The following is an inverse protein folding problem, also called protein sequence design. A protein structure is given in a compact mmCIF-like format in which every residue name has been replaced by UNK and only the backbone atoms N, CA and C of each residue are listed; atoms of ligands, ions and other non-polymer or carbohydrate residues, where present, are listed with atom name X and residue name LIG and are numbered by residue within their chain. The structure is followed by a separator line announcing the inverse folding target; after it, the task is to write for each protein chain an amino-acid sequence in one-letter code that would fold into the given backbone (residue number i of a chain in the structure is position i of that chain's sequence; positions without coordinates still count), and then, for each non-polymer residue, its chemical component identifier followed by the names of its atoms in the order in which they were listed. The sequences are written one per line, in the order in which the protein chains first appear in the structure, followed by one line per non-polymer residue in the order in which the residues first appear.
data_IF_868430964969
#
_entry.id   IF_868430964969
#
_cell.length_a   1.000
_cell.length_b   1.000
_cell.length_c   1.000
_cell.angle_alpha   90.00
_cell.angle_beta   90.00
_cell.angle_gamma   90.00
#
_symmetry.space_group_name_H-M   'P 1'
#
loop_
_entity.id
_entity.type
_entity.pdbx_description
1 polymer ?
#
# COMPACT_ATOMS: atom_id res chain seq x y z
N UNK A 1 5.05 38.79 48.42
CA UNK A 1 4.44 40.96 49.00
C UNK A 1 3.66 40.73 49.46
N UNK A 2 3.75 41.04 50.78
CA UNK A 2 2.45 41.46 51.59
C UNK A 2 2.27 43.09 51.65
N UNK A 3 0.68 43.01 51.40
CA UNK A 3 0.30 44.58 51.41
C UNK A 3 -0.58 44.94 52.92
N UNK A 4 0.05 45.74 53.52
CA UNK A 4 -0.39 45.76 54.85
C UNK A 4 -1.31 46.95 54.25
N UNK A 5 -2.95 47.02 55.15
CA UNK A 5 -3.82 47.59 55.00
C UNK A 5 -3.95 48.89 56.04
N UNK A 6 -3.50 49.90 55.60
CA UNK A 6 -3.91 50.86 57.35
C UNK A 6 -4.71 51.65 57.42
N UNK A 7 -6.17 51.15 56.38
CA UNK A 7 -7.07 51.81 56.63
C UNK A 7 -8.53 50.78 56.67
N UNK A 8 -9.75 51.23 58.05
CA UNK A 8 -10.66 50.29 58.07
C UNK A 8 -11.43 50.67 56.57
N UNK A 9 -11.55 49.08 56.51
CA UNK A 9 -12.34 48.17 55.45
C UNK A 9 -13.93 48.63 55.46
N UNK A 10 -14.58 49.50 54.64
CA UNK A 10 -16.06 49.80 55.19
C UNK A 10 -17.05 48.93 54.07
N UNK A 11 -16.28 47.93 53.87
CA UNK A 11 -17.07 47.01 52.60
C UNK A 11 -16.05 46.34 51.39
N UNK A 12 -16.08 44.49 51.61
CA UNK A 12 -15.18 44.40 50.30
C UNK A 12 -16.20 43.50 49.32
N UNK A 13 -15.69 43.78 48.01
CA UNK A 13 -16.64 43.18 46.99
C UNK A 13 -15.98 42.22 46.90
N UNK A 14 -16.02 40.84 47.24
CA UNK A 14 -15.57 39.38 46.51
C UNK A 14 -16.05 39.58 45.12
N UNK A 15 -14.45 39.28 43.72
CA UNK A 15 -15.30 39.07 42.54
C UNK A 15 -15.66 37.45 42.54
N UNK A 16 -16.91 37.12 42.37
CA UNK A 16 -17.36 35.69 42.59
C UNK A 16 -17.00 35.52 41.06
N UNK A 17 -15.61 34.19 41.26
CA UNK A 17 -15.48 33.90 40.23
C UNK A 17 -16.46 33.50 39.29
N UNK A 18 -16.68 33.90 38.14
CA UNK A 18 -17.26 33.38 36.85
C UNK A 18 -17.13 32.05 36.36
N UNK A 19 -18.46 31.77 36.71
CA UNK A 19 -18.48 30.26 36.74
C UNK A 19 -18.38 29.74 35.49
N UNK A 20 -17.53 28.96 35.43
CA UNK A 20 -17.25 28.54 33.78
C UNK A 20 -18.27 28.02 33.41
N UNK A 21 -18.66 28.81 31.87
CA UNK A 21 -19.48 27.88 31.41
C UNK A 21 -19.00 26.64 30.52
N UNK A 22 -19.91 25.82 30.95
CA UNK A 22 -20.07 24.15 30.85
C UNK A 22 -19.05 24.50 29.36
N UNK A 23 -17.73 23.61 28.82
CA UNK A 23 -17.17 23.59 27.77
C UNK A 23 -18.15 23.02 26.63
N UNK A 24 -18.20 23.45 25.85
CA UNK A 24 -19.54 22.93 24.43
C UNK A 24 -18.73 21.30 24.61
N UNK A 25 -19.55 20.50 24.61
CA UNK A 25 -19.39 18.82 24.26
C UNK A 25 -18.99 19.00 22.82
N UNK A 26 -17.45 18.22 22.72
CA UNK A 26 -16.82 18.16 21.29
C UNK A 26 -18.49 17.56 20.64
N UNK A 27 -18.56 17.42 19.38
CA UNK A 27 -19.87 16.23 18.61
C UNK A 27 -18.61 15.45 18.44
N UNK A 28 -18.71 13.90 17.96
CA UNK A 28 -18.13 13.14 17.74
C UNK A 28 -18.39 13.39 15.92
N UNK A 29 -16.53 13.52 15.32
CA UNK A 29 -16.70 13.54 14.00
C UNK A 29 -15.71 12.58 13.71
N UNK A 30 -16.03 11.37 13.11
CA UNK A 30 -15.02 10.21 12.48
C UNK A 30 -13.75 10.62 11.63
N UNK A 31 -12.57 10.68 12.09
CA UNK A 31 -11.89 11.44 10.95
C UNK A 31 -11.27 10.49 10.18
N UNK A 32 -12.01 9.16 9.93
CA UNK A 32 -11.85 8.43 8.27
C UNK A 32 -12.93 9.11 7.51
N UNK A 33 -13.77 9.50 8.04
CA UNK A 33 -15.32 10.00 6.86
C UNK A 33 -15.27 11.30 6.75
N UNK A 34 -15.06 12.07 7.93
CA UNK A 34 -14.71 13.36 7.98
C UNK A 34 -14.35 14.38 6.32
N UNK A 35 -14.86 14.85 5.63
CA UNK A 35 -14.65 15.45 4.22
C UNK A 35 -13.41 16.31 3.99
N UNK A 36 -12.51 16.15 3.29
CA UNK A 36 -11.61 17.13 2.84
C UNK A 36 -12.02 17.62 1.69
N UNK A 37 -12.01 19.16 1.53
CA UNK A 37 -12.77 19.91 1.11
C UNK A 37 -11.98 20.07 -0.13
N UNK A 38 -10.60 20.38 -0.27
CA UNK A 38 -9.21 20.37 -1.28
C UNK A 38 -8.33 19.93 -0.57
N UNK A 39 -7.08 19.43 -1.53
CA UNK A 39 -5.65 19.01 -1.40
C UNK A 39 -4.79 20.37 0.00
N UNK A 40 -4.11 20.40 0.55
CA UNK A 40 -3.98 21.39 1.02
C UNK A 40 -2.63 22.00 0.19
N UNK A 41 -2.66 23.13 0.28
CA UNK A 41 -1.06 23.69 -0.17
C UNK A 41 0.12 23.52 0.47
N UNK A 42 1.14 23.58 -0.24
CA UNK A 42 2.72 23.39 0.59
C UNK A 42 2.61 21.34 0.23
N UNK A 43 3.58 21.28 1.13
CA UNK A 43 4.20 19.89 1.10
C UNK A 43 3.53 18.93 1.76
N UNK A 44 3.06 17.13 1.10
CA UNK A 44 2.68 16.53 1.69
C UNK A 44 4.11 15.60 2.04
N UNK A 45 3.81 14.18 3.12
CA UNK A 45 4.35 13.44 2.96
C UNK A 45 4.18 12.57 2.16
N UNK A 46 5.08 11.88 1.23
CA UNK A 46 4.18 10.37 0.49
C UNK A 46 5.04 9.66 -0.36
N UNK A 47 4.91 8.74 -0.64
CA UNK A 47 5.40 6.92 -0.48
C UNK A 47 5.45 7.04 -2.11
N UNK A 48 6.65 6.95 -2.97
CA UNK A 48 6.76 6.55 -4.12
C UNK A 48 7.11 5.22 -4.36
N UNK A 49 7.07 4.85 -5.11
CA UNK A 49 7.01 3.22 -5.24
C UNK A 49 6.76 2.98 -6.84
N UNK A 50 7.59 2.10 -7.19
CA UNK A 50 7.84 1.64 -8.62
C UNK A 50 7.59 0.41 -8.46
N UNK A 51 6.30 0.12 -9.39
CA UNK A 51 5.96 -0.86 -9.48
C UNK A 51 5.90 -1.95 -11.23
N UNK A 52 6.34 -3.10 -11.01
CA UNK A 52 6.53 -3.62 -12.24
C UNK A 52 5.90 -4.80 -13.07
N UNK A 53 4.73 -4.71 -13.41
CA UNK A 53 4.08 -6.06 -14.05
C UNK A 53 4.13 -6.39 -15.37
N UNK A 54 3.70 -7.85 -15.68
CA UNK A 54 4.01 -8.21 -16.74
C UNK A 54 2.29 -8.63 -17.29
N UNK A 55 1.93 -8.09 -18.04
CA UNK A 55 0.52 -8.36 -18.89
C UNK A 55 1.05 -8.66 -20.74
N UNK A 56 -0.22 -8.45 -21.25
CA UNK A 56 -0.47 -8.97 -22.50
C UNK A 56 0.40 -8.02 -23.39
N UNK A 57 1.16 -7.16 -23.08
CA UNK A 57 1.78 -6.25 -23.91
C UNK A 57 3.40 -6.13 -23.36
N UNK A 58 3.54 -7.14 -22.55
CA UNK A 58 4.40 -7.69 -21.98
C UNK A 58 4.96 -6.81 -20.78
N UNK A 59 6.22 -6.51 -20.54
CA UNK A 59 6.78 -5.90 -18.87
C UNK A 59 6.65 -5.02 -19.46
N UNK A 60 5.47 -3.99 -18.02
CA UNK A 60 5.55 -2.62 -17.64
C UNK A 60 6.48 -1.94 -16.57
N UNK A 61 6.98 -1.07 -17.02
CA UNK A 61 7.27 -0.23 -15.00
C UNK A 61 6.59 1.02 -14.88
N UNK A 62 5.81 1.06 -13.96
CA UNK A 62 5.44 2.29 -13.49
C UNK A 62 5.58 2.80 -12.11
N UNK A 63 5.50 4.34 -11.79
CA UNK A 63 5.65 4.86 -10.80
C UNK A 63 4.10 5.27 -9.77
N UNK A 64 3.92 4.71 -8.66
CA UNK A 64 2.95 5.35 -8.42
C UNK A 64 3.43 6.10 -7.12
N UNK A 65 2.77 7.22 -6.69
CA UNK A 65 2.80 8.68 -5.04
C UNK A 65 1.53 8.64 -4.54
N UNK A 66 1.89 8.09 -2.99
CA UNK A 66 0.94 8.29 -2.70
C UNK A 66 0.84 9.07 -1.75
N UNK A 67 0.35 10.41 -1.21
CA UNK A 67 0.17 11.37 -0.38
C UNK A 67 -0.65 11.12 0.89
N UNK A 68 0.17 11.25 2.24
CA UNK A 68 -0.36 11.07 3.16
C UNK A 68 -1.03 12.73 3.88
N UNK A 69 -1.38 13.08 4.85
CA UNK A 69 -2.04 13.80 6.08
C UNK A 69 -2.20 13.45 7.24
N UNK A 70 -2.17 14.45 8.43
CA UNK A 70 -2.90 14.13 9.48
C UNK A 70 -4.30 14.79 9.29
N UNK A 71 -5.43 14.14 9.94
CA UNK A 71 -6.65 14.58 9.35
C UNK A 71 -7.09 14.30 10.98
N UNK A 72 -7.79 15.30 12.04
CA UNK A 72 -8.09 15.31 12.88
C UNK A 72 -9.72 15.04 12.79
N UNK A 73 -9.94 14.85 14.84
CA UNK A 73 -11.43 14.26 14.72
C UNK A 73 -12.17 14.43 15.94
N UNK A 74 -13.02 13.74 16.04
CA UNK A 74 -13.50 13.31 17.60
C UNK A 74 -14.32 12.18 17.38
N UNK A 75 -13.72 11.64 18.67
CA UNK A 75 -13.82 9.77 19.04
C UNK A 75 -14.34 10.23 20.46
N UNK A 76 -16.09 9.93 20.94
CA UNK A 76 -16.19 9.81 22.65
C UNK A 76 -15.77 10.91 23.21
N UNK A 77 -15.89 12.18 22.44
CA UNK A 77 -16.02 13.36 22.89
C UNK A 77 -14.20 13.74 23.05
N UNK A 78 -13.47 13.13 22.40
CA UNK A 78 -11.73 13.22 22.47
C UNK A 78 -11.24 13.51 21.06
N UNK A 79 -10.55 15.27 21.18
CA UNK A 79 -10.02 15.22 19.82
C UNK A 79 -8.65 14.35 19.71
N UNK A 80 -8.99 13.28 18.09
CA UNK A 80 -8.07 12.50 18.22
C UNK A 80 -7.04 12.58 16.81
N UNK A 81 -5.94 12.53 15.95
CA UNK A 81 -5.68 12.78 14.77
C UNK A 81 -5.09 11.35 14.29
N UNK A 82 -5.39 10.90 13.03
CA UNK A 82 -5.06 9.70 12.47
C UNK A 82 -4.61 10.33 11.07
N UNK A 83 -3.40 9.25 10.52
CA UNK A 83 -3.09 9.77 9.14
C UNK A 83 -3.99 9.21 7.47
N UNK A 84 -4.64 9.89 6.99
CA UNK A 84 -4.97 9.81 5.82
C UNK A 84 -4.39 9.46 4.57
N UNK A 85 -4.43 8.98 3.35
CA UNK A 85 -4.20 8.63 2.21
C UNK A 85 -5.08 10.38 1.49
N UNK A 86 -4.81 10.76 1.14
CA UNK A 86 -5.34 12.01 0.41
C UNK A 86 -4.86 12.82 -1.31
N UNK A 87 -3.75 11.99 -1.74
CA UNK A 87 -4.03 12.04 -3.05
C UNK A 87 -2.93 10.71 -3.77
N UNK A 88 -3.39 10.55 -4.56
CA UNK A 88 -3.07 9.32 -5.79
C UNK A 88 -2.41 10.37 -7.01
N UNK A 89 -0.95 9.83 -7.43
CA UNK A 89 -0.43 10.23 -8.47
C UNK A 89 0.00 9.27 -9.14
N UNK A 90 0.09 9.59 -10.58
CA UNK A 90 0.97 8.14 -10.88
C UNK A 90 1.91 9.55 -12.01
N UNK A 91 3.31 9.48 -12.30
CA UNK A 91 3.76 10.58 -13.21
C UNK A 91 3.71 9.49 -14.69
N UNK A 92 2.97 9.69 -15.38
CA UNK A 92 2.87 9.17 -17.00
C UNK A 92 3.39 10.19 -17.85
N UNK A 93 4.08 9.85 -18.64
CA UNK A 93 4.66 10.63 -20.10
C UNK A 93 3.18 11.00 -20.51
N UNK A 94 2.93 12.38 -20.92
CA UNK A 94 1.43 12.81 -20.87
C UNK A 94 0.41 12.67 -22.14
N UNK A 95 1.31 12.05 -22.93
CA UNK A 95 0.29 12.01 -23.97
C UNK A 95 -0.09 10.73 -24.83
N UNK A 96 0.06 9.81 -24.11
CA UNK A 96 -1.16 8.23 -24.63
C UNK A 96 -2.26 7.97 -23.99
N UNK A 97 -2.80 7.69 -24.97
CA UNK A 97 -4.11 7.14 -24.40
C UNK A 97 -4.58 6.97 -22.90
N UNK A 98 -3.98 5.16 -22.91
CA UNK A 98 -3.31 4.76 -22.01
C UNK A 98 -3.24 5.55 -20.72
N UNK A 99 -2.27 6.41 -20.84
CA UNK A 99 -2.40 7.52 -19.56
C UNK A 99 -2.93 8.55 -19.16
N UNK A 100 -4.67 9.00 -20.12
CA UNK A 100 -5.46 9.45 -20.06
C UNK A 100 -6.69 8.93 -18.84
N UNK A 101 -6.81 7.26 -19.16
CA UNK A 101 -7.93 6.61 -18.21
C UNK A 101 -7.15 6.68 -16.96
N UNK A 102 -5.71 6.30 -16.91
CA UNK A 102 -4.43 6.29 -15.44
C UNK A 102 -4.95 7.81 -14.34
N UNK A 103 -4.93 8.83 -15.68
CA UNK A 103 -5.20 9.94 -14.93
C UNK A 103 -5.92 10.01 -14.31
N UNK A 104 -7.20 9.99 -15.32
CA UNK A 104 -8.65 9.78 -14.94
C UNK A 104 -8.59 9.62 -13.06
N UNK A 105 -8.52 8.14 -13.47
CA UNK A 105 -8.91 6.74 -12.18
C UNK A 105 -8.04 7.59 -10.95
N UNK A 106 -6.74 8.29 -10.93
CA UNK A 106 -6.21 8.38 -9.90
C UNK A 106 -6.77 9.98 -9.28
N UNK A 107 -7.52 10.68 -10.15
CA UNK A 107 -8.16 11.67 -10.06
C UNK A 107 -9.41 11.76 -8.84
N UNK A 108 -10.08 10.52 -9.87
CA UNK A 108 -10.98 10.26 -9.11
C UNK A 108 -11.05 9.33 -7.82
N UNK A 109 -9.68 8.27 -7.48
CA UNK A 109 -9.45 7.52 -6.29
C UNK A 109 -9.14 8.79 -5.53
N UNK A 110 -8.45 9.65 -5.96
CA UNK A 110 -7.78 10.68 -4.73
C UNK A 110 -9.37 11.70 -4.04
N UNK A 111 -9.95 12.21 -5.46
CA UNK A 111 -11.32 12.14 -4.43
C UNK A 111 -11.82 11.78 -3.27
N UNK A 112 -12.00 9.89 -3.67
CA UNK A 112 -12.49 8.90 -3.01
C UNK A 112 -11.95 9.41 -1.49
N UNK A 113 -10.17 9.50 -1.43
CA UNK A 113 -9.67 9.63 -0.66
C UNK A 113 -10.07 10.72 0.63
N UNK A 114 -10.27 11.83 -0.15
CA UNK A 114 -10.62 12.95 0.80
C UNK A 114 -12.10 12.74 1.47
N UNK A 115 -13.19 12.05 0.10
CA UNK A 115 -14.02 11.79 1.07
C UNK A 115 -14.48 10.80 1.88
N UNK A 116 -13.40 10.07 2.38
CA UNK A 116 -13.23 8.85 3.36
C UNK A 116 -14.01 7.44 2.97
N UNK A 117 -13.93 7.54 1.42
CA UNK A 117 -14.13 5.98 1.12
C UNK A 117 -12.92 5.44 0.22
N UNK A 118 -11.94 5.91 0.41
CA UNK A 118 -10.85 5.11 -0.73
C UNK A 118 -10.43 3.81 -0.77
N UNK A 119 -10.88 2.93 0.96
CA UNK A 119 -10.79 1.25 0.67
C UNK A 119 -12.04 0.79 0.03
N UNK A 120 -13.07 1.38 0.07
CA UNK A 120 -14.30 0.72 -0.85
C UNK A 120 -13.67 1.05 -2.17
N UNK A 121 -13.47 2.16 -2.72
CA UNK A 121 -13.03 2.59 -3.82
C UNK A 121 -11.84 1.47 -4.87
N UNK A 122 -10.97 1.20 -3.75
CA UNK A 122 -9.83 -0.10 -4.13
C UNK A 122 -10.37 -0.92 -4.38
N UNK A 123 -10.52 -1.28 -3.34
CA UNK A 123 -11.60 -2.86 -3.00
C UNK A 123 -12.50 -3.12 -4.31
N UNK A 124 -12.84 -2.00 -4.71
CA UNK A 124 -13.66 -1.73 -6.07
C UNK A 124 -13.03 -2.14 -7.26
N UNK A 125 -12.21 -0.94 -7.65
CA UNK A 125 -10.99 -1.52 -8.49
C UNK A 125 -10.24 -2.28 -8.58
N UNK A 126 -9.62 -3.22 -7.72
CA UNK A 126 -9.39 -4.73 -7.84
C UNK A 126 -10.46 -5.99 -8.17
N UNK A 127 -11.46 -4.92 -8.37
CA UNK A 127 -12.49 -6.10 -8.83
C UNK A 127 -12.90 -6.25 -10.73
N UNK A 128 -12.01 -4.53 -10.98
CA UNK A 128 -11.42 -4.49 -12.47
C UNK A 128 -11.35 -6.06 -13.25
N UNK A 129 -12.05 -6.74 -14.03
CA UNK A 129 -11.65 -7.25 -15.09
C UNK A 129 -11.24 -6.89 -16.40
N UNK A 130 -10.66 -7.11 -17.32
CA UNK A 130 -10.49 -7.18 -18.87
C UNK A 130 -10.46 -8.57 -19.76
N UNK A 131 -10.38 -8.23 -21.19
CA UNK A 131 -9.92 -9.49 -21.70
C UNK A 131 -8.71 -9.94 -22.42
N UNK A 132 -7.60 -9.29 -21.83
CA UNK A 132 -6.87 -8.91 -22.13
C UNK A 132 -5.07 -10.00 -21.26
N UNK A 133 -6.06 -10.94 -20.67
CA UNK A 133 -5.68 -12.12 -19.97
C UNK A 133 -5.00 -11.86 -18.63
N UNK A 134 -4.58 -12.46 -18.20
CA UNK A 134 -4.09 -12.16 -16.33
C UNK A 134 -3.03 -11.41 -16.14
N UNK A 135 -2.67 -10.64 -15.35
CA UNK A 135 -1.64 -9.51 -15.39
C UNK A 135 -0.50 -9.69 -13.78
N UNK A 136 0.13 -10.22 -14.23
CA UNK A 136 1.08 -10.94 -13.08
C UNK A 136 1.73 -9.71 -12.15
N UNK A 137 1.92 -9.33 -11.41
CA UNK A 137 2.35 -8.21 -10.05
C UNK A 137 2.48 -8.58 -8.43
N UNK A 138 3.51 -8.37 -8.17
CA UNK A 138 4.10 -8.84 -6.84
C UNK A 138 3.71 -10.37 -6.79
N UNK A 139 4.03 -10.13 -5.09
CA UNK A 139 4.11 -11.63 -4.30
C UNK A 139 3.14 -11.74 -3.52
N UNK A 140 2.66 -12.50 -3.16
CA UNK A 140 1.94 -13.42 -1.87
C UNK A 140 2.87 -13.01 -0.56
N UNK A 141 1.63 -13.34 0.55
CA UNK A 141 2.27 -13.89 2.08
C UNK A 141 3.12 -14.79 1.84
N UNK A 142 3.34 -15.54 0.99
CA UNK A 142 3.56 -17.43 0.82
C UNK A 142 4.99 -16.88 -0.25
N UNK A 143 5.20 -15.49 -0.85
CA UNK A 143 6.39 -15.57 -1.71
C UNK A 143 6.02 -16.16 -3.11
N UNK A 144 4.76 -16.46 -3.88
CA UNK A 144 4.42 -16.53 -4.85
C UNK A 144 3.44 -15.67 -5.71
N UNK A 145 3.70 -15.51 -7.19
CA UNK A 145 3.42 -14.88 -7.98
C UNK A 145 2.11 -14.39 -7.76
N UNK A 146 1.31 -13.21 -7.61
CA UNK A 146 0.05 -13.31 -7.79
C UNK A 146 -0.23 -12.61 -9.71
N UNK A 147 -1.35 -12.73 -9.83
CA UNK A 147 -2.23 -12.92 -10.42
C UNK A 147 -3.36 -11.86 -10.60
N UNK A 148 -3.45 -10.87 -11.30
CA UNK A 148 -4.78 -10.14 -11.77
C UNK A 148 -5.86 -9.92 -12.89
N UNK A 149 -6.46 -9.76 -12.47
CA UNK A 149 -7.99 -9.93 -13.62
C UNK A 149 -7.75 -8.45 -14.96
N UNK A 150 -6.95 -8.02 -14.20
CA UNK A 150 -6.62 -6.80 -15.28
C UNK A 150 -5.26 -5.89 -14.59
N UNK A 151 -4.71 -4.76 -15.40
CA UNK A 151 -4.05 -3.94 -15.54
C UNK A 151 -4.27 -2.93 -14.38
N UNK A 152 -5.36 -2.46 -14.16
CA UNK A 152 -6.11 -2.06 -13.13
C UNK A 152 -6.36 -2.31 -11.99
N UNK A 153 -6.44 -4.28 -11.83
CA UNK A 153 -6.73 -4.67 -10.51
C UNK A 153 -5.36 -4.73 -10.35
N UNK A 154 -4.27 -5.20 -11.04
CA UNK A 154 -3.08 -4.84 -10.33
C UNK A 154 -2.38 -3.81 -9.56
N UNK A 155 -2.22 -2.28 -10.58
CA UNK A 155 -2.34 -1.05 -10.19
C UNK A 155 -3.24 -0.86 -8.58
N UNK A 156 -4.15 -1.70 -8.49
CA UNK A 156 -5.10 -1.01 -7.34
C UNK A 156 -4.34 -2.10 -6.10
N UNK A 157 -3.71 -3.60 -6.45
CA UNK A 157 -3.37 -4.47 -5.42
C UNK A 157 -2.19 -3.68 -4.82
N UNK A 158 -1.16 -2.73 -5.50
CA UNK A 158 -0.04 -2.14 -5.56
C UNK A 158 -0.60 -1.48 -4.54
N UNK A 159 -1.87 -0.09 -4.76
CA UNK A 159 -1.96 0.89 -3.82
C UNK A 159 -2.29 0.20 -2.47
N UNK A 160 -3.16 -0.64 -2.31
CA UNK A 160 -3.65 -1.39 -1.01
C UNK A 160 -2.41 -2.00 -0.33
N UNK A 161 -1.26 -2.76 -1.02
CA UNK A 161 0.20 -2.52 -0.26
C UNK A 161 1.02 -1.60 0.39
N UNK A 162 0.96 -0.21 -0.67
CA UNK A 162 1.05 1.40 0.15
C UNK A 162 0.29 1.76 1.25
N UNK A 163 -0.70 1.64 1.10
CA UNK A 163 -1.86 1.43 2.42
C UNK A 163 -1.48 0.37 3.36
N UNK A 164 -1.43 -0.85 3.26
CA UNK A 164 -1.34 -1.31 4.09
C UNK A 164 0.23 -1.28 4.97
N UNK A 165 1.20 -1.02 4.30
CA UNK A 165 2.39 -0.78 4.53
C UNK A 165 2.57 0.58 5.42
N UNK A 166 1.83 1.25 5.44
CA UNK A 166 1.43 2.51 5.48
C UNK A 166 0.80 2.62 6.85
N UNK A 167 0.18 1.65 7.32
CA UNK A 167 -0.80 1.09 8.18
C UNK A 167 -1.62 1.29 8.15
N UNK A 168 -2.85 2.09 7.36
CA UNK A 168 -3.99 2.46 7.03
C UNK A 168 -4.87 1.21 6.71
N UNK A 169 -4.35 0.34 6.26
CA UNK A 169 -5.27 -1.07 5.65
C UNK A 169 -4.70 -1.55 6.58
N UNK A 170 -5.58 -2.80 6.80
CA UNK A 170 -4.97 -4.07 7.05
C UNK A 170 -4.26 -5.22 6.11
N UNK A 171 -3.83 -6.45 6.57
CA UNK A 171 -3.03 -7.20 5.43
C UNK A 171 -4.28 -7.84 4.22
N UNK A 172 -5.22 -7.77 4.64
CA UNK A 172 -6.37 -8.37 3.57
C UNK A 172 -7.45 -7.10 2.93
N UNK A 173 -6.98 -5.89 2.68
CA UNK A 173 -7.44 -4.52 2.82
C UNK A 173 -8.46 -3.82 3.26
N UNK A 174 -9.08 -4.39 4.15
CA UNK A 174 -9.89 -3.92 4.80
C UNK A 174 -9.21 -2.34 5.82
N UNK A 175 -10.07 -1.68 6.24
CA UNK A 175 -10.24 -0.83 7.06
C UNK A 175 -9.45 -0.80 8.18
N UNK A 176 -8.51 -0.11 8.48
CA UNK A 176 -8.23 -0.57 10.16
C UNK A 176 -8.34 0.17 10.92
N UNK A 177 -9.26 0.12 12.18
CA UNK A 177 -10.21 0.69 13.21
C UNK A 177 -9.39 1.99 13.50
N UNK A 178 -10.74 2.92 13.93
CA UNK A 178 -9.76 3.93 14.05
C UNK A 178 -8.44 4.37 15.20
N UNK A 179 -8.96 3.77 16.33
CA UNK A 179 -8.32 3.61 17.99
C UNK A 179 -7.46 3.00 17.30
N UNK A 180 -7.52 2.26 16.57
CA UNK A 180 -5.84 1.43 16.07
C UNK A 180 -4.51 2.56 14.95
N UNK A 181 -5.42 3.24 14.36
CA UNK A 181 -4.74 4.44 13.46
C UNK A 181 -4.22 6.07 14.32
N UNK A 182 -5.56 6.01 15.31
CA UNK A 182 -4.51 6.80 16.02
C UNK A 182 -3.66 6.45 17.36
N UNK A 183 -3.39 5.43 17.39
CA UNK A 183 -2.31 4.77 18.17
C UNK A 183 -1.38 4.66 17.23
N UNK A 184 -1.08 4.05 16.43
CA UNK A 184 -0.06 4.28 14.93
C UNK A 184 0.43 5.51 14.84
N UNK A 185 -0.45 6.63 14.51
CA UNK A 185 -0.15 7.85 14.39
C UNK A 185 0.83 8.48 15.48
N UNK A 186 0.18 8.64 16.77
CA UNK A 186 0.92 8.76 18.19
C UNK A 186 2.40 8.36 17.87
N UNK A 187 2.39 7.07 18.10
CA UNK A 187 3.48 6.34 18.07
C UNK A 187 4.85 6.84 17.26
N UNK A 188 4.68 6.83 15.76
CA UNK A 188 5.10 7.89 14.76
C UNK A 188 5.54 9.10 15.46
N UNK A 189 4.82 9.88 16.00
CA UNK A 189 4.70 11.30 16.35
C UNK A 189 5.99 11.17 17.35
N UNK A 190 6.27 10.30 18.07
CA UNK A 190 6.74 10.05 19.41
C UNK A 190 8.44 9.26 18.88
N UNK A 191 8.11 8.18 18.48
CA UNK A 191 9.47 7.57 18.28
C UNK A 191 9.92 7.67 16.82
N UNK A 192 9.53 8.75 15.92
CA UNK A 192 9.86 9.12 14.75
C UNK A 192 9.97 8.37 13.44
N UNK A 193 9.83 7.11 13.92
CA UNK A 193 9.45 5.88 12.93
C UNK A 193 7.73 5.65 12.49
N UNK A 194 7.58 5.16 11.14
CA UNK A 194 6.21 5.17 11.36
C UNK A 194 6.39 3.22 11.85
N UNK A 195 5.00 3.35 11.99
CA UNK A 195 4.41 2.03 12.20
C UNK A 195 4.97 1.15 10.83
N UNK A 196 5.47 -0.46 11.48
CA UNK A 196 5.57 -1.53 10.57
C UNK A 196 5.02 -2.85 10.32
N UNK A 197 4.54 -3.38 9.09
CA UNK A 197 4.10 -4.25 9.60
C UNK A 197 4.61 -5.80 10.25
N UNK A 198 4.48 -6.56 11.09
CA UNK A 198 4.84 -7.67 11.27
C UNK A 198 5.27 -8.70 10.35
N UNK A 199 6.81 -8.63 10.36
CA UNK A 199 7.53 -9.02 9.50
C UNK A 199 6.99 -10.30 9.52
N UNK A 200 6.42 -11.01 8.62
CA UNK A 200 6.59 -13.09 8.68
C UNK A 200 7.91 -13.77 9.17
N UNK A 201 8.41 -13.57 10.85
CA UNK A 201 9.30 -14.52 10.66
C UNK A 201 9.70 -15.81 10.27
N UNK A 202 9.46 -15.76 9.26
CA UNK A 202 9.62 -17.47 8.52
C UNK A 202 10.47 -17.27 6.90
N UNK A 203 10.62 -16.00 6.61
CA UNK A 203 11.37 -16.12 5.04
C UNK A 203 12.72 -16.24 5.60
N UNK A 204 13.46 -16.19 6.78
CA UNK A 204 15.06 -16.30 7.01
C UNK A 204 15.33 -17.58 7.15
N UNK A 205 14.22 -18.91 7.33
CA UNK A 205 14.79 -20.04 7.51
C UNK A 205 15.75 -21.36 6.39
N UNK A 206 15.72 -20.54 4.94
CA UNK A 206 16.17 -21.52 4.00
C UNK A 206 17.96 -21.06 3.19
N UNK A 207 18.49 -19.83 3.68
CA UNK A 207 19.52 -19.72 3.61
C UNK A 207 20.80 -20.49 4.79
N UNK A 208 20.81 -21.69 5.16
CA UNK A 208 21.97 -22.31 5.25
C UNK A 208 21.51 -24.00 4.75
N UNK A 209 22.11 -24.39 4.09
CA UNK A 209 22.30 -25.15 3.28
C UNK A 209 23.59 -25.31 2.56
N UNK A 210 24.88 -25.59 3.49
CA UNK A 210 26.13 -26.03 2.35
C UNK A 210 26.29 -27.33 1.91
N UNK A 211 26.18 -27.38 0.39
CA UNK A 211 26.94 -28.52 -0.01
C UNK A 211 27.90 -28.31 -1.26
N UNK A 212 29.43 -28.47 -0.84
CA UNK A 212 30.02 -29.00 -1.39
C UNK A 212 30.76 -28.83 -3.08
N UNK A 213 31.27 -28.63 -4.02
CA UNK A 213 31.24 -28.86 -5.16
C UNK A 213 31.69 -30.88 -5.63
N UNK A 214 31.05 -31.02 -6.72
CA UNK A 214 31.56 -32.27 -7.56
C UNK A 214 31.73 -31.85 -9.10
N UNK A 215 33.14 -31.74 -9.71
CA UNK A 215 32.91 -31.58 -10.95
C UNK A 215 33.04 -33.28 -11.75
N UNK A 216 32.83 -33.29 -12.79
CA UNK A 216 33.26 -34.29 -13.90
C UNK A 216 32.49 -34.81 -14.30
N UNK A 217 32.06 -34.21 -15.87
CA UNK A 217 31.48 -35.22 -17.09
C UNK A 217 31.10 -36.43 -17.16
N UNK A 218 30.14 -37.33 -18.01
CA UNK A 218 30.02 -38.27 -18.48
C UNK A 218 28.35 -38.54 -18.77
N UNK A 219 28.37 -38.45 -19.80
CA UNK A 219 27.00 -38.69 -20.95
C UNK A 219 26.56 -40.40 -20.40
N UNK A 220 25.13 -40.44 -20.55
CA UNK A 220 24.22 -41.21 -21.12
C UNK A 220 22.88 -41.35 -21.05
N UNK A 221 22.02 -41.66 -21.81
CA UNK A 221 20.30 -41.13 -22.34
C UNK A 221 19.52 -42.70 -21.72
N UNK A 222 18.31 -42.20 -21.61
CA UNK A 222 17.22 -43.52 -21.30
C UNK A 222 16.12 -42.32 -21.98
N UNK A 223 15.62 -42.51 -22.95
CA UNK A 223 14.63 -42.55 -23.54
C UNK A 223 13.17 -42.61 -22.51
N UNK A 224 11.94 -42.22 -22.42
CA UNK A 224 11.01 -42.91 -21.81
C UNK A 224 9.87 -42.04 -22.47
N UNK A 225 9.00 -42.80 -23.96
CA UNK A 225 7.72 -41.66 -24.20
C UNK A 225 6.63 -41.86 -23.57
N UNK A 226 6.19 -40.77 -23.58
CA UNK A 226 4.85 -40.20 -22.74
C UNK A 226 4.34 -38.57 -22.46
N UNK A 227 4.23 -37.98 -24.11
CA UNK A 227 3.59 -37.11 -24.62
C UNK A 227 3.32 -35.99 -23.66
N UNK A 228 4.20 -35.46 -22.71
CA UNK A 228 4.23 -33.66 -22.23
C UNK A 228 5.59 -32.88 -23.58
N UNK A 229 5.34 -31.65 -23.47
CA UNK A 229 6.35 -30.82 -23.81
C UNK A 229 7.84 -31.21 -23.38
N UNK A 230 8.40 -31.25 -24.31
CA UNK A 230 9.96 -32.13 -23.68
C UNK A 230 10.73 -30.69 -22.78
N UNK A 231 11.03 -31.32 -21.57
CA UNK A 231 11.71 -30.43 -20.84
C UNK A 231 13.20 -30.32 -21.23
N UNK A 232 13.61 -29.30 -21.18
CA UNK A 232 15.02 -28.83 -21.62
C UNK A 232 16.11 -28.20 -20.68
N UNK A 233 15.14 -28.30 -19.35
CA UNK A 233 15.93 -27.34 -18.15
C UNK A 233 14.86 -26.53 -17.14
N UNK A 234 15.80 -25.71 -16.71
CA UNK A 234 15.26 -25.16 -15.40
C UNK A 234 15.32 -23.15 -15.90
N UNK A 235 14.42 -22.46 -15.72
CA UNK A 235 14.39 -21.10 -16.04
C UNK A 235 15.69 -20.35 -14.84
N UNK A 236 16.58 -19.88 -15.65
CA UNK A 236 17.86 -18.75 -15.00
C UNK A 236 16.48 -17.51 -13.84
N UNK A 237 15.35 -17.02 -14.81
CA UNK A 237 15.32 -16.28 -13.69
C UNK A 237 13.86 -16.92 -12.29
N UNK A 238 13.51 -17.77 -12.70
CA UNK A 238 11.89 -18.28 -11.34
C UNK A 238 12.48 -20.02 -11.37
N UNK A 239 13.76 -20.55 -11.85
CA UNK A 239 13.77 -22.12 -11.56
C UNK A 239 12.63 -23.23 -12.19
N UNK A 240 11.63 -22.40 -12.73
CA UNK A 240 10.26 -23.12 -13.54
C UNK A 240 10.89 -24.01 -14.71
N UNK A 241 10.21 -24.70 -14.87
CA UNK A 241 10.31 -25.93 -16.45
C UNK A 241 10.31 -25.32 -17.70
N UNK A 242 11.49 -25.50 -18.47
CA UNK A 242 11.86 -24.99 -19.54
C UNK A 242 11.05 -25.70 -20.66
N UNK A 243 10.09 -25.42 -21.39
CA UNK A 243 9.84 -26.60 -22.97
C UNK A 243 10.40 -25.83 -23.89
N UNK A 244 10.26 -26.63 -24.99
CA UNK A 244 10.95 -26.18 -26.06
C UNK A 244 9.64 -25.81 -27.09
N UNK A 245 9.23 -24.71 -27.18
CA UNK A 245 8.83 -23.75 -28.08
C UNK A 245 9.24 -23.40 -29.46
N UNK A 246 8.97 -23.59 -30.68
CA UNK A 246 9.50 -23.66 -31.67
C UNK A 246 11.06 -23.59 -32.39
N UNK A 247 12.04 -24.13 -31.36
CA UNK A 247 13.38 -24.55 -31.21
C UNK A 247 13.79 -23.75 -29.86
N UNK A 248 13.45 -22.63 -29.29
CA UNK A 248 13.45 -22.66 -28.46
C UNK A 248 13.19 -22.67 -26.85
N UNK A 249 14.20 -23.20 -26.15
CA UNK A 249 13.71 -23.39 -24.29
C UNK A 249 13.26 -21.82 -23.88
N UNK A 250 11.76 -22.44 -23.63
CA UNK A 250 10.53 -21.37 -22.93
C UNK A 250 10.41 -21.99 -21.70
N UNK A 251 10.32 -20.85 -20.88
CA UNK A 251 9.67 -20.93 -19.41
C UNK A 251 8.07 -20.80 -19.50
N UNK A 252 7.51 -21.44 -20.26
CA UNK A 252 6.05 -21.30 -20.48
C UNK A 252 5.05 -21.19 -19.22
N UNK A 253 5.00 -22.19 -18.30
CA UNK A 253 4.34 -22.07 -16.91
C UNK A 253 5.56 -21.38 -15.86
N UNK A 254 6.00 -20.32 -15.93
CA UNK A 254 6.72 -20.12 -15.14
C UNK A 254 6.61 -18.43 -15.44
N UNK A 255 8.01 -17.82 -16.20
CA UNK A 255 8.17 -16.19 -15.75
C UNK A 255 8.46 -15.79 -17.30
N UNK A 256 7.74 -16.89 -18.36
CA UNK A 256 7.70 -16.20 -19.90
C UNK A 256 9.40 -16.34 -20.52
N UNK A 257 10.43 -16.56 -19.79
CA UNK A 257 11.83 -15.86 -20.18
C UNK A 257 11.90 -16.76 -21.35
N UNK A 258 12.40 -16.69 -22.63
CA UNK A 258 13.02 -17.31 -23.73
C UNK A 258 14.46 -17.36 -23.75
N UNK A 259 15.21 -17.84 -24.15
CA UNK A 259 16.33 -18.34 -24.75
C UNK A 259 16.56 -17.18 -26.22
N UNK A 260 16.09 -16.73 -27.02
CA UNK A 260 15.76 -16.35 -28.09
C UNK A 260 14.82 -14.96 -28.62
N UNK A 261 14.77 -14.72 -27.17
CA UNK A 261 14.18 -13.18 -27.01
C UNK A 261 13.12 -13.28 -25.98
#
# INVERSE_FOLDING_TARGET
MAVEITSKIVGYRIKQQEQAAPAPELLDEDPLTVRIPSRPEGTLEAVSEKISYVGAEGRKKVYLLVSFMPVEGVIGGKRVVIERPVEFFFPSGQLSSEHQWITATMRSLSLAARGGYVTQAVADLRKVAWDKGLVRCGMNRWNKPMFHDSEVAAIAWSIQQILYRRGFLDRDGNQVPVEQLVERYAHRMQHGHAWQPEESAEADSVEQGAVEPIGGAGATGKKSEGSGPAIVGNCPECRGELIMMDGCPTCYAGCGWSKCG
#
